data_IF_125266608780
#
_entry.id   IF_125266608780
#
_cell.length_a   1.000
_cell.length_b   1.000
_cell.length_c   1.000
_cell.angle_alpha   90.00
_cell.angle_beta   90.00
_cell.angle_gamma   90.00
#
_symmetry.space_group_name_H-M   'P 1'
#
loop_
_entity.id
_entity.type
_entity.pdbx_description
1 polymer ?
#
# COMPACT_ATOMS: atom_id res chain seq x y z
N UNK A 1 8.18 19.66 -16.37
CA UNK A 1 8.27 18.21 -16.66
C UNK A 1 6.61 17.33 -16.74
N UNK A 2 6.00 17.74 -17.80
CA UNK A 2 4.07 17.01 -17.97
C UNK A 2 4.34 15.85 -17.23
N UNK A 3 3.12 16.09 -16.04
CA UNK A 3 3.25 14.51 -15.38
C UNK A 3 1.86 14.35 -16.22
N UNK A 4 2.36 13.15 -16.72
CA UNK A 4 1.13 11.85 -17.34
C UNK A 4 -0.24 12.03 -16.73
N UNK A 5 -0.67 12.38 -17.60
CA UNK A 5 -2.25 12.21 -16.79
C UNK A 5 -3.28 10.93 -16.54
N UNK A 6 -2.42 10.03 -16.87
CA UNK A 6 -3.17 8.69 -16.77
C UNK A 6 -2.37 8.27 -15.31
N UNK A 7 -3.44 7.70 -14.65
CA UNK A 7 -3.52 7.47 -13.56
C UNK A 7 -2.22 6.07 -12.75
N UNK A 8 -1.58 5.85 -12.47
CA UNK A 8 -0.43 4.50 -12.83
C UNK A 8 -0.85 3.43 -11.30
N UNK A 9 -1.21 1.98 -11.34
CA UNK A 9 -1.08 1.21 -10.71
C UNK A 9 -0.08 1.40 -9.89
N UNK A 10 -0.19 2.10 -8.49
CA UNK A 10 0.67 1.97 -7.02
C UNK A 10 1.25 0.91 -6.63
N UNK A 11 1.96 0.22 -6.31
CA UNK A 11 2.74 -0.75 -5.53
C UNK A 11 2.96 -0.47 -4.40
N UNK A 12 2.33 -0.60 -3.26
CA UNK A 12 2.70 -0.66 -1.53
C UNK A 12 3.75 -1.47 -1.43
N UNK A 13 4.61 -1.44 0.08
CA UNK A 13 4.95 -2.49 0.73
C UNK A 13 5.26 -1.82 1.92
N UNK A 14 3.88 -2.01 2.87
CA UNK A 14 4.24 -1.65 4.19
C UNK A 14 4.78 -2.57 4.97
N UNK A 15 5.58 -1.69 6.00
CA UNK A 15 6.33 -2.30 7.28
C UNK A 15 4.94 -3.11 8.61
N UNK A 16 5.16 -4.00 9.34
CA UNK A 16 4.30 -4.16 10.28
C UNK A 16 3.70 -3.26 10.95
N UNK A 17 3.89 -2.78 11.49
CA UNK A 17 3.44 -1.30 12.14
C UNK A 17 2.66 0.09 11.37
N UNK A 18 2.76 -0.01 10.02
CA UNK A 18 1.85 0.45 8.82
C UNK A 18 0.86 -0.03 8.88
N UNK A 19 0.94 -1.45 8.57
CA UNK A 19 -0.35 -2.70 7.87
C UNK A 19 -0.89 -3.18 9.63
N UNK A 20 -0.84 -2.72 10.44
CA UNK A 20 -0.98 -2.84 12.16
C UNK A 20 -2.46 -2.71 12.17
N UNK A 21 -2.25 -0.93 11.80
CA UNK A 21 -3.72 0.30 11.40
C UNK A 21 -3.97 -0.13 10.19
N UNK A 22 -5.50 -1.25 9.48
CA UNK A 22 -5.34 -1.14 7.88
C UNK A 22 -6.60 0.48 7.82
N UNK A 23 -7.33 0.80 8.74
CA UNK A 23 -7.90 1.91 8.57
C UNK A 23 -7.10 3.40 8.26
N UNK A 24 -6.27 3.46 9.27
CA UNK A 24 -5.33 4.20 8.81
C UNK A 24 -4.14 4.30 7.70
N UNK A 25 -3.74 3.14 7.39
CA UNK A 25 -2.80 2.55 6.30
C UNK A 25 -4.13 2.81 4.66
N UNK A 26 -5.43 2.86 5.16
CA UNK A 26 -5.85 2.63 3.48
C UNK A 26 -6.16 4.46 3.54
N UNK A 27 -6.12 5.49 4.10
CA UNK A 27 -6.45 6.74 4.20
C UNK A 27 -4.99 7.23 4.03
N UNK A 28 -3.72 6.73 3.67
CA UNK A 28 -2.35 7.19 3.37
C UNK A 28 -2.47 6.69 2.03
N UNK A 29 -2.65 5.73 1.56
CA UNK A 29 -2.86 5.22 0.60
C UNK A 29 -3.64 5.75 -0.41
N UNK A 30 -4.63 6.56 0.02
CA UNK A 30 -5.61 7.13 -0.60
C UNK A 30 -4.76 8.85 -0.76
N UNK A 31 -4.39 9.27 -0.10
CA UNK A 31 -3.65 10.48 0.28
C UNK A 31 -2.32 10.75 -1.23
N UNK A 32 -1.91 9.00 -1.04
CA UNK A 32 -0.92 9.06 -1.97
C UNK A 32 -1.54 8.72 -3.69
N UNK A 33 -3.23 9.21 -3.63
CA UNK A 33 -3.36 9.42 -5.14
C UNK A 33 -3.68 7.87 -5.62
N UNK A 34 -3.28 7.02 -5.15
CA UNK A 34 -3.83 5.66 -5.61
C UNK A 34 -5.19 5.36 -5.98
N UNK A 35 -6.29 6.04 -5.27
CA UNK A 35 -7.58 5.90 -5.44
C UNK A 35 -7.73 6.27 -7.28
N UNK A 36 -7.52 7.31 -7.73
CA UNK A 36 -7.35 7.87 -8.57
C UNK A 36 -7.17 6.39 -9.64
N UNK A 37 -5.99 6.08 -9.62
CA UNK A 37 -5.81 4.37 -10.45
C UNK A 37 -7.38 3.58 -10.59
N UNK A 38 -7.83 3.68 -9.57
CA UNK A 38 -8.69 2.54 -9.45
C UNK A 38 -8.71 1.12 -8.67
N UNK A 39 -7.08 1.23 -8.51
CA UNK A 39 -6.65 -0.51 -8.09
C UNK A 39 -4.96 0.27 -7.79
N UNK A 40 -5.53 -0.54 -6.36
CA UNK A 40 -4.08 -0.42 -5.81
C UNK A 40 -2.78 -2.11 -5.12
N UNK A 41 -1.98 -2.34 -5.22
CA UNK A 41 -1.68 -3.27 -5.08
C UNK A 41 -0.96 -3.48 -3.34
N UNK A 42 -1.66 -4.13 -2.64
CA UNK A 42 -0.20 -4.18 -1.74
C UNK A 42 0.25 -5.61 -1.15
N UNK A 43 1.72 -5.64 -0.91
CA UNK A 43 2.32 -6.39 -0.82
C UNK A 43 2.40 -6.26 0.72
N UNK A 44 2.74 -7.91 1.47
CA UNK A 44 2.23 -8.29 2.55
C UNK A 44 3.76 -8.20 3.28
N UNK A 45 4.35 -7.43 4.00
CA UNK A 45 5.54 -7.34 4.94
C UNK A 45 6.17 -8.78 5.06
N UNK A 46 7.18 -8.82 4.85
CA UNK A 46 7.93 -10.49 4.91
C UNK A 46 8.11 -11.10 6.30
N UNK A 47 8.27 -10.03 6.94
CA UNK A 47 8.45 -10.08 8.55
C UNK A 47 7.27 -11.02 8.86
N UNK A 48 6.02 -10.89 8.47
CA UNK A 48 4.78 -11.31 9.01
C UNK A 48 4.51 -12.30 9.13
N UNK A 49 5.04 -13.07 8.01
CA UNK A 49 5.26 -14.30 7.52
C UNK A 49 6.20 -15.27 8.58
N UNK A 50 7.11 -15.05 9.51
CA UNK A 50 7.91 -16.18 10.09
C UNK A 50 7.43 -16.33 11.54
N UNK A 51 6.80 -15.67 11.74
CA UNK A 51 5.36 -15.72 13.12
C UNK A 51 4.61 -17.34 13.63
N UNK A 52 4.65 -17.65 12.18
CA UNK A 52 3.58 -19.10 12.28
C UNK A 52 4.41 -20.30 12.24
N UNK A 53 5.97 -20.10 12.20
CA UNK A 53 6.67 -21.66 12.28
C UNK A 53 7.21 -22.30 13.89
N UNK A 54 6.16 -22.25 15.07
CA UNK A 54 6.02 -22.94 16.32
C UNK A 54 5.03 -23.53 16.67
#
# INVERSE_FOLDING_TARGET
MAEDPTPKIQVFRPTWEEFKDFAKYIQYIESQGAHKAGLAKIKIPVDMRCHYDN
#
